data_IF_074869631282
#
_entry.id   IF_074869631282
#
_cell.length_a   1.000
_cell.length_b   1.000
_cell.length_c   1.000
_cell.angle_alpha   90.00
_cell.angle_beta   90.00
_cell.angle_gamma   90.00
#
_symmetry.space_group_name_H-M   'P 1'
#
loop_
_entity.id
_entity.type
_entity.pdbx_description
1 polymer ?
#
# COMPACT_ATOMS: atom_id res chain seq x y z
N UNK A 1 15.17 -12.05 12.42
CA UNK A 1 14.69 -11.41 11.00
C UNK A 1 14.53 -10.30 10.89
N UNK A 2 15.22 -9.31 10.45
CA UNK A 2 14.92 -7.54 10.26
C UNK A 2 13.73 -7.20 9.31
N UNK A 3 12.73 -6.98 10.02
CA UNK A 3 11.47 -5.92 9.45
C UNK A 3 11.62 -5.28 8.20
N UNK A 4 10.82 -5.44 7.06
CA UNK A 4 10.80 -4.42 5.90
C UNK A 4 10.56 -3.14 6.55
N UNK A 5 11.20 -1.72 6.41
CA UNK A 5 10.28 -0.83 6.83
C UNK A 5 9.45 0.04 5.87
N UNK A 6 8.38 0.30 6.27
CA UNK A 6 7.14 0.71 5.21
C UNK A 6 6.32 2.10 5.83
N UNK A 7 6.12 3.28 4.72
CA UNK A 7 5.67 3.93 4.87
C UNK A 7 3.67 4.01 4.71
N UNK A 8 2.87 4.47 5.30
CA UNK A 8 1.34 4.64 4.85
C UNK A 8 1.37 6.26 4.46
N UNK A 9 0.54 6.28 3.60
CA UNK A 9 -0.02 7.70 2.82
C UNK A 9 -1.29 7.64 2.37
N UNK A 10 -2.01 8.34 3.11
CA UNK A 10 -3.37 8.92 3.79
C UNK A 10 -3.78 7.66 4.89
N UNK A 11 -3.91 9.55 5.62
CA UNK A 11 -4.71 8.56 7.11
C UNK A 11 -6.14 8.61 7.21
N UNK A 12 -6.60 7.87 6.18
CA UNK A 12 -8.33 7.77 5.93
C UNK A 12 -8.88 6.57 7.26
N UNK A 13 -9.78 6.44 6.80
CA UNK A 13 -10.21 5.20 7.44
C UNK A 13 -9.48 3.68 7.02
N UNK A 14 -8.80 3.23 5.60
CA UNK A 14 -8.08 2.31 4.61
C UNK A 14 -6.89 2.66 5.40
N UNK A 15 -6.40 3.74 5.87
CA UNK A 15 -4.73 3.77 5.60
C UNK A 15 -4.60 3.74 7.50
N UNK A 16 -5.42 3.78 8.38
CA UNK A 16 -5.73 3.62 10.17
C UNK A 16 -6.09 2.30 10.18
N UNK A 17 -6.88 1.66 9.15
CA UNK A 17 -6.64 -0.21 9.28
C UNK A 17 -5.98 -0.93 8.71
N UNK A 18 -5.36 -0.72 7.74
CA UNK A 18 -3.93 -1.02 7.65
C UNK A 18 -2.73 -0.55 8.19
N UNK A 19 -2.77 -0.02 9.42
CA UNK A 19 -1.45 0.60 10.08
C UNK A 19 -1.81 -0.60 11.73
N UNK A 20 -2.91 -0.83 11.76
CA UNK A 20 -3.54 -1.89 12.81
C UNK A 20 -2.80 -3.04 12.27
N UNK A 21 -3.12 -3.48 11.23
CA UNK A 21 -2.67 -4.87 10.26
C UNK A 21 -0.67 -4.62 10.45
N UNK A 22 -0.59 -3.79 10.08
CA UNK A 22 1.01 -3.49 9.48
C UNK A 22 1.51 -3.85 11.10
N UNK A 23 1.07 -3.31 12.24
CA UNK A 23 1.74 -3.57 13.41
C UNK A 23 1.86 -4.47 13.50
N UNK A 24 1.14 -5.72 13.63
CA UNK A 24 1.15 -7.23 14.01
C UNK A 24 2.00 -7.68 13.26
N UNK A 25 2.24 -7.25 11.47
CA UNK A 25 3.00 -8.22 11.28
C UNK A 25 4.49 -8.86 11.84
N UNK A 26 4.67 -10.02 11.22
CA UNK A 26 6.06 -10.33 11.30
C UNK A 26 6.74 -10.53 10.59
N UNK A 27 6.35 -9.21 9.26
CA UNK A 27 7.58 -9.11 8.40
C UNK A 27 7.66 -7.44 7.90
N UNK A 28 6.96 -6.73 8.14
CA UNK A 28 6.68 -5.33 8.01
C UNK A 28 6.75 -4.61 9.28
N UNK A 29 7.57 -3.64 9.24
CA UNK A 29 7.30 -2.10 10.09
C UNK A 29 7.09 -1.00 9.67
N UNK A 30 5.49 -0.52 10.37
CA UNK A 30 5.36 0.54 9.83
C UNK A 30 5.76 1.38 10.71
N UNK A 31 6.69 2.51 10.01
CA UNK A 31 7.55 3.89 10.84
C UNK A 31 7.24 5.19 10.54
N UNK A 32 5.95 5.42 9.11
CA UNK A 32 5.38 7.03 8.93
C UNK A 32 3.84 6.60 8.38
N UNK A 33 3.41 7.70 8.91
CA UNK A 33 1.80 7.93 8.42
C UNK A 33 2.17 9.24 8.01
N UNK A 34 1.71 9.30 6.53
CA UNK A 34 1.60 10.78 5.99
C UNK A 34 0.44 11.32 5.66
N UNK A 35 0.14 12.18 5.68
CA UNK A 35 -1.10 13.14 5.09
C UNK A 35 -0.73 14.30 4.93
N UNK A 36 -2.26 15.06 4.69
CA UNK A 36 -2.61 16.67 3.87
C UNK A 36 -2.56 17.17 5.05
N UNK A 37 -3.79 16.75 6.28
CA UNK A 37 -4.22 17.47 7.27
C UNK A 37 -3.61 17.37 8.75
N UNK A 38 -3.16 18.40 9.30
CA UNK A 38 -2.50 18.59 10.89
C UNK A 38 -3.51 18.04 11.98
N UNK A 39 -5.08 17.97 11.30
CA UNK A 39 -5.78 18.28 12.32
C UNK A 39 -6.35 16.54 12.48
N UNK A 40 -6.04 15.61 11.31
CA UNK A 40 -5.99 14.62 10.86
C UNK A 40 -6.35 13.33 12.40
N UNK A 41 -7.23 12.47 12.50
CA UNK A 41 -7.27 11.85 13.75
C UNK A 41 -6.49 10.42 13.43
N UNK A 42 -6.42 10.41 12.14
CA UNK A 42 -5.22 9.16 11.59
C UNK A 42 -3.84 9.60 12.19
N UNK A 43 -3.53 10.73 12.07
CA UNK A 43 -1.92 11.01 11.93
C UNK A 43 -2.25 11.13 13.68
N UNK A 44 -2.79 11.45 14.28
CA UNK A 44 -2.99 11.61 15.88
C UNK A 44 -2.50 9.92 16.22
N UNK A 45 -3.66 9.01 15.68
CA UNK A 45 -3.70 7.41 16.20
C UNK A 45 -2.24 7.29 15.65
N UNK A 46 -1.61 7.12 14.70
CA UNK A 46 -0.04 7.25 14.02
C UNK A 46 0.86 7.39 14.73
N UNK A 47 0.73 8.69 15.53
CA UNK A 47 1.34 9.48 16.46
C UNK A 47 1.33 8.86 17.88
N UNK A 48 0.77 8.48 18.50
CA UNK A 48 -0.02 7.60 19.58
C UNK A 48 0.43 6.12 19.78
N UNK A 49 0.54 5.62 18.33
CA UNK A 49 0.99 4.19 18.02
C UNK A 49 2.98 4.45 17.83
N UNK A 50 3.57 5.31 18.13
CA UNK A 50 5.19 5.46 17.70
C UNK A 50 5.40 5.42 17.00
N UNK A 51 4.21 5.91 15.54
CA UNK A 51 5.64 6.15 14.26
C UNK A 51 5.57 7.82 13.91
N UNK A 52 6.03 8.26 13.20
CA UNK A 52 6.79 9.44 12.79
C UNK A 52 5.45 10.02 11.86
N UNK A 53 5.07 10.78 12.07
CA UNK A 53 4.38 11.63 10.97
C UNK A 53 4.40 13.01 10.35
N UNK A 54 3.68 12.95 9.05
CA UNK A 54 3.92 14.85 8.32
C UNK A 54 2.51 14.69 8.10
N UNK A 55 1.95 16.25 8.21
CA UNK A 55 0.77 16.78 7.03
C UNK A 55 1.29 17.18 5.92
N UNK A 56 2.76 17.31 5.40
CA UNK A 56 3.23 17.57 4.13
C UNK A 56 2.82 17.04 3.10
N UNK A 57 2.29 15.85 2.92
CA UNK A 57 2.16 14.58 2.05
C UNK A 57 3.51 14.37 1.66
N UNK A 58 4.11 13.37 0.65
CA UNK A 58 4.84 12.76 0.16
C UNK A 58 6.29 13.61 0.63
N UNK A 59 5.53 15.17 0.01
CA UNK A 59 6.92 16.03 0.18
C UNK A 59 7.72 15.53 1.98
N UNK A 60 7.01 16.05 3.03
CA UNK A 60 7.33 15.74 3.80
C UNK A 60 8.38 14.60 4.03
N UNK A 61 7.83 13.47 3.47
CA UNK A 61 8.45 11.88 3.58
C UNK A 61 9.83 12.07 3.43
N UNK A 62 9.72 12.78 1.63
CA UNK A 62 11.08 12.80 0.67
C UNK A 62 12.71 12.73 1.66
N UNK A 63 12.87 13.76 2.36
CA UNK A 63 14.37 13.84 3.43
C UNK A 63 14.75 12.38 4.13
N UNK A 64 13.55 11.74 4.91
CA UNK A 64 13.83 10.74 5.60
C UNK A 64 13.45 9.40 5.15
N UNK A 65 13.51 8.88 3.81
CA UNK A 65 12.91 7.64 2.92
C UNK A 65 14.24 7.25 3.60
N UNK A 66 15.37 7.53 2.80
CA UNK A 66 17.19 6.90 2.89
C UNK A 66 17.24 6.45 4.25
N UNK A 67 17.01 7.56 5.55
CA UNK A 67 17.80 7.82 6.77
C UNK A 67 16.87 6.95 7.29
N UNK A 68 15.71 6.45 7.90
CA UNK A 68 14.68 5.76 8.14
C UNK A 68 15.07 4.29 7.43
N UNK A 69 15.41 4.33 6.20
CA UNK A 69 15.29 2.86 5.36
C UNK A 69 13.60 2.45 5.27
N UNK A 70 13.35 3.28 4.34
CA UNK A 70 11.59 2.72 4.31
C UNK A 70 11.84 2.32 2.37
N UNK A 71 11.36 0.85 2.53
CA UNK A 71 10.92 0.69 1.00
C UNK A 71 9.62 0.07 1.03
N UNK A 72 9.19 0.35 1.45
CA UNK A 72 7.46 -0.06 0.93
C UNK A 72 7.27 1.40 1.28
N UNK A 73 6.14 1.61 0.20
CA UNK A 73 4.88 2.74 0.84
C UNK A 73 3.78 1.95 0.37
N UNK A 74 2.70 2.65 1.07
CA UNK A 74 1.12 1.73 0.77
C UNK A 74 0.12 3.09 0.74
N UNK A 75 -0.02 3.05 -0.54
CA UNK A 75 -0.94 4.47 -1.06
C UNK A 75 -2.35 4.13 -0.75
N UNK A 76 -2.93 4.61 -0.07
CA UNK A 76 -4.22 5.12 0.16
C UNK A 76 -5.08 6.39 0.43
N UNK A 77 -4.49 7.27 -0.56
CA UNK A 77 -5.03 8.54 -0.68
C UNK A 77 -6.28 8.17 -2.33
N UNK A 78 -5.92 8.88 -3.08
CA UNK A 78 -6.82 9.24 -4.05
C UNK A 78 -6.19 9.07 -5.64
N UNK A 79 -6.78 8.80 -6.94
CA UNK A 79 -5.91 8.59 -7.90
C UNK A 79 -5.47 9.34 -8.69
N UNK A 80 -5.54 10.83 -8.04
CA UNK A 80 -5.39 12.07 -8.53
C UNK A 80 -3.73 12.19 -8.27
N UNK A 81 -3.30 11.66 -6.58
CA UNK A 81 -1.82 12.04 -6.30
C UNK A 81 -1.47 11.02 -6.60
N UNK A 82 -1.66 9.77 -6.40
CA UNK A 82 -1.10 8.77 -6.38
C UNK A 82 0.20 8.39 -7.70
N UNK A 83 -0.22 9.04 -8.61
CA UNK A 83 1.13 8.44 -9.92
C UNK A 83 2.14 9.57 -9.56
N UNK A 84 2.41 10.55 -8.89
CA UNK A 84 3.08 11.81 -8.44
C UNK A 84 3.88 11.31 -6.94
N UNK A 85 3.12 10.58 -6.41
CA UNK A 85 3.89 10.08 -5.43
C UNK A 85 4.79 8.93 -5.65
N UNK A 86 4.02 8.10 -6.44
CA UNK A 86 4.93 6.77 -6.91
C UNK A 86 6.25 7.58 -7.32
N UNK A 87 6.25 8.60 -8.67
CA UNK A 87 6.72 8.94 -9.51
C UNK A 87 8.10 9.72 -8.63
N UNK A 88 7.88 10.16 -7.37
CA UNK A 88 8.55 10.45 -5.92
C UNK A 88 9.56 9.54 -5.50
N UNK A 89 8.50 8.61 -4.69
CA UNK A 89 8.93 7.65 -4.43
C UNK A 89 9.79 6.44 -4.88
N UNK A 90 9.32 6.24 -5.85
CA UNK A 90 10.21 5.03 -6.83
C UNK A 90 11.40 5.67 -7.23
N UNK A 91 11.96 7.11 -7.24
CA UNK A 91 12.95 7.78 -7.93
C UNK A 91 14.23 7.45 -6.35
N UNK A 92 13.01 7.12 -5.32
CA UNK A 92 14.33 6.71 -4.28
C UNK A 92 14.54 5.11 -3.69
N UNK A 93 13.68 4.28 -4.66
CA UNK A 93 14.22 3.29 -4.38
C UNK A 93 12.45 2.63 -3.91
N UNK A 94 11.77 2.43 -3.49
CA UNK A 94 10.52 2.22 -2.47
C UNK A 94 9.34 2.07 -3.22
N UNK A 95 9.25 0.75 -3.18
CA UNK A 95 8.09 -0.11 -3.76
C UNK A 95 6.65 0.51 -3.58
N UNK A 96 5.68 0.97 -4.36
CA UNK A 96 4.43 1.42 -4.03
C UNK A 96 3.62 0.41 -3.99
N UNK A 97 2.93 0.32 -3.09
CA UNK A 97 1.18 -0.25 -3.13
C UNK A 97 0.45 0.00 -3.19
N UNK A 98 -0.17 0.07 -4.51
CA UNK A 98 -1.69 0.99 -4.81
C UNK A 98 -2.74 0.58 -4.14
N UNK A 99 -3.18 0.94 -3.50
CA UNK A 99 -4.64 0.96 -2.43
C UNK A 99 -6.15 1.80 -3.38
N UNK A 100 -5.27 2.42 -3.93
CA UNK A 100 -6.09 3.81 -4.64
C UNK A 100 -6.98 3.53 -6.13
N UNK A 101 -7.92 3.91 -6.59
CA UNK A 101 -8.58 3.99 -7.79
C UNK A 101 -7.93 4.40 -9.28
N UNK A 102 -6.11 4.47 -9.25
CA UNK A 102 -5.81 5.26 -10.57
C UNK A 102 -5.57 4.09 -11.17
N UNK A 103 -5.04 2.66 -10.79
CA UNK A 103 -5.04 1.54 -11.28
C UNK A 103 -3.86 1.56 -12.21
N UNK A 104 -2.62 2.68 -11.52
CA UNK A 104 -1.59 2.25 -11.90
C UNK A 104 -0.29 0.87 -12.00
N UNK A 105 0.64 0.29 -12.79
CA UNK A 105 1.01 -0.90 -12.58
C UNK A 105 0.33 -2.28 -12.96
N UNK A 106 0.89 -3.30 -12.33
CA UNK A 106 0.37 -4.91 -12.46
C UNK A 106 -0.65 -4.99 -11.78
N UNK A 107 -1.38 -5.57 -11.84
CA UNK A 107 -2.82 -5.71 -11.17
C UNK A 107 -2.33 -7.20 -9.91
N UNK A 108 -2.58 -6.70 -8.73
CA UNK A 108 -1.79 -8.01 -7.48
C UNK A 108 -3.28 -8.41 -6.89
N UNK A 109 -3.58 -9.51 -7.13
CA UNK A 109 -4.42 -10.56 -6.01
C UNK A 109 -3.57 -11.10 -5.57
N UNK A 110 -2.77 -11.39 -4.25
CA UNK A 110 -1.67 -12.35 -3.77
C UNK A 110 -2.52 -13.78 -3.95
N UNK A 111 -3.59 -14.33 -3.59
CA UNK A 111 -3.56 -15.61 -3.89
C UNK A 111 -4.08 -16.05 -4.96
N UNK A 112 -4.08 -15.24 -5.72
CA UNK A 112 -4.34 -15.71 -7.33
C UNK A 112 -2.87 -15.55 -8.15
N UNK A 113 -2.35 -14.59 -7.87
CA UNK A 113 -1.30 -14.01 -8.87
C UNK A 113 0.15 -13.36 -8.67
N UNK A 114 0.21 -13.94 -6.68
CA UNK A 114 1.23 -13.07 -6.33
C UNK A 114 2.75 -13.53 -6.48
N UNK A 115 2.97 -15.05 -6.98
CA UNK A 115 4.19 -15.36 -7.62
C UNK A 115 4.18 -14.79 -9.22
N UNK A 116 3.91 -14.28 -10.14
CA UNK A 116 3.98 -13.30 -10.95
C UNK A 116 4.35 -12.31 -10.58
N UNK A 117 4.62 -11.79 -9.38
CA UNK A 117 5.32 -10.40 -9.40
C UNK A 117 6.21 -10.33 -8.78
N UNK A 118 6.61 -11.46 -7.70
CA UNK A 118 7.85 -12.05 -7.61
C UNK A 118 9.08 -11.92 -8.40
N UNK A 119 10.29 -11.27 -8.30
CA UNK A 119 11.31 -10.79 -8.94
C UNK A 119 11.23 -10.47 -10.05
N UNK A 120 10.10 -9.18 -10.27
CA UNK A 120 9.90 -8.38 -11.21
C UNK A 120 10.34 -6.75 -10.74
N UNK A 121 10.56 -6.20 -12.18
CA UNK A 121 11.22 -5.09 -11.80
C UNK A 121 10.22 -3.86 -11.65
N UNK A 122 9.00 -4.13 -11.36
CA UNK A 122 8.09 -2.98 -11.29
C UNK A 122 8.17 -2.31 -10.02
N UNK A 123 7.73 -1.18 -9.95
CA UNK A 123 8.45 -0.55 -8.34
C UNK A 123 6.66 -0.17 -8.44
N UNK A 124 5.94 -0.38 -8.88
CA UNK A 124 4.51 0.16 -7.90
C UNK A 124 3.40 -1.16 -8.47
N UNK A 125 2.67 -1.99 -7.73
CA UNK A 125 1.49 -2.40 -7.49
C UNK A 125 0.20 -2.55 -6.90
N UNK A 126 -0.43 -2.61 -8.40
CA UNK A 126 -2.00 -2.19 -7.74
C UNK A 126 -2.61 -3.52 -7.42
N UNK A 127 -3.25 -2.90 -6.21
CA UNK A 127 -4.19 -4.14 -5.32
C UNK A 127 -6.19 -4.34 -5.93
N UNK A 128 -6.10 -3.67 -6.94
CA UNK A 128 -7.31 -3.75 -7.67
C UNK A 128 -8.10 -2.87 -6.92
N UNK A 129 -9.49 -3.86 -6.51
CA UNK A 129 -9.87 -2.59 -5.27
C UNK A 129 -10.69 -3.59 -4.25
N UNK A 130 -10.71 -2.61 -3.42
CA UNK A 130 -11.76 -3.96 -2.17
C UNK A 130 -12.78 -5.03 -2.52
N UNK A 131 -13.23 -4.72 -3.19
CA UNK A 131 -14.59 -5.76 -4.28
C UNK A 131 -13.87 -6.88 -5.14
N UNK A 132 -12.59 -6.47 -5.69
CA UNK A 132 -12.15 -7.50 -6.67
C UNK A 132 -10.84 -8.16 -5.13
N UNK A 133 -10.51 -7.86 -4.38
CA UNK A 133 -9.68 -8.59 -3.46
C UNK A 133 -10.77 -9.64 -3.01
N UNK A 134 -11.94 -9.12 -2.47
CA UNK A 134 -12.55 -10.01 -1.82
C UNK A 134 -13.03 -11.34 -3.01
N UNK A 135 -13.55 -11.16 -3.86
CA UNK A 135 -14.38 -11.95 -4.97
C UNK A 135 -13.02 -12.42 -5.73
N UNK A 136 -12.33 -12.31 -6.29
CA UNK A 136 -11.56 -12.93 -7.46
C UNK A 136 -10.70 -14.08 -6.86
N UNK A 137 -10.21 -14.33 -5.54
CA UNK A 137 -9.88 -15.40 -5.04
C UNK A 137 -11.02 -16.59 -5.38
N UNK A 138 -12.59 -16.27 -4.97
CA UNK A 138 -13.61 -17.27 -5.31
C UNK A 138 -13.05 -17.59 -6.53
N UNK A 139 -13.90 -16.87 -7.10
CA UNK A 139 -13.74 -17.42 -9.10
C UNK A 139 -12.25 -18.19 -9.11
N UNK A 140 -11.36 -17.59 -8.91
CA UNK A 140 -9.86 -18.37 -9.18
C UNK A 140 -10.15 -19.41 -8.45
N UNK A 141 -10.61 -19.97 -7.57
CA UNK A 141 -10.88 -20.86 -6.51
C UNK A 141 -11.53 -22.08 -7.51
N UNK A 142 -13.22 -21.62 -8.10
CA UNK A 142 -13.55 -22.27 -8.92
C UNK A 142 -12.80 -22.77 -10.10
N UNK A 143 -12.34 -21.76 -11.12
CA UNK A 143 -11.51 -21.94 -11.96
C UNK A 143 -9.98 -23.23 -12.00
N UNK A 144 -9.81 -23.09 -10.74
CA UNK A 144 -8.90 -24.20 -10.66
C UNK A 144 -9.22 -26.13 -11.06
N UNK A 145 -10.56 -26.01 -10.65
CA UNK A 145 -11.45 -27.46 -10.44
C UNK A 145 -12.28 -27.24 -12.07
N UNK A 146 -12.77 -26.04 -12.51
CA UNK A 146 -13.72 -26.19 -13.79
C UNK A 146 -13.75 -25.28 -14.53
N UNK A 147 -13.64 -25.08 -15.65
CA UNK A 147 -13.16 -23.56 -16.20
C UNK A 147 -15.43 -22.80 -16.13
N UNK A 148 -14.10 -21.59 -15.87
CA UNK A 148 -15.92 -20.61 -15.50
C UNK A 148 -15.71 -19.40 -16.67
N UNK A 149 -16.81 -19.62 -17.36
CA UNK A 149 -17.44 -19.06 -18.60
C UNK A 149 -17.42 -17.57 -18.36
N UNK A 150 -18.20 -17.22 -17.24
CA UNK A 150 -18.75 -15.88 -16.73
C UNK A 150 -18.19 -16.13 -14.68
N UNK A 151 -18.19 -14.83 -14.44
CA UNK A 151 -17.86 -14.22 -13.24
C UNK A 151 -18.73 -12.95 -13.20
N UNK A 152 -19.22 -13.16 -12.06
CA UNK A 152 -20.35 -11.81 -11.74
C UNK A 152 -19.89 -11.31 -10.09
N UNK A 153 -19.63 -10.09 -9.96
CA UNK A 153 -19.15 -9.27 -8.61
C UNK A 153 -19.96 -8.11 -8.56
#
# INVERSE_FOLDING_TARGET
>A
MNKIKCALIGPGNIGTDLLYKLKRSAFLEPVWMVGIDPESEGLKRAAEMGLKVTAEGVDGLLPHVLADGIQIAFDATSAYVHAENTRKLNALGVLMIDLTPAAIGPYCVPPVNLKEHVGRREMNVNMVTCGGQATIPMVAAVSRVQPVAYGEI
#
